data_IF_061765692247
#
_entry.id   IF_061765692247
#
_cell.length_a   1.000
_cell.length_b   1.000
_cell.length_c   1.000
_cell.angle_alpha   90.00
_cell.angle_beta   90.00
_cell.angle_gamma   90.00
#
_symmetry.space_group_name_H-M   'P 1'
#
loop_
_entity.id
_entity.type
_entity.pdbx_description
1 polymer ?
#
# COMPACT_ATOMS: atom_id res chain seq x y z
N UNK A 1 17.06 -11.45 -5.17
CA UNK A 1 15.63 -11.47 -6.13
C UNK A 1 14.56 -11.26 -5.18
N UNK A 2 14.86 -12.70 -3.96
CA UNK A 2 13.64 -12.49 -3.43
C UNK A 2 13.77 -10.90 -1.96
N UNK A 3 14.83 -10.87 -1.83
CA UNK A 3 15.58 -9.89 -0.63
C UNK A 3 15.23 -8.32 -1.48
N UNK A 4 15.20 -8.43 -2.86
CA UNK A 4 15.22 -7.53 -3.47
C UNK A 4 13.52 -7.21 -3.50
N UNK A 5 12.40 -8.03 -3.96
CA UNK A 5 11.40 -8.05 -4.26
C UNK A 5 10.79 -7.53 -2.53
N UNK A 6 10.87 -8.07 -1.26
CA UNK A 6 10.49 -7.37 -0.24
C UNK A 6 10.34 -6.40 -0.05
N UNK A 7 11.84 -5.41 -0.55
CA UNK A 7 12.57 -4.39 -0.35
C UNK A 7 11.59 -3.33 -1.02
N UNK A 8 11.68 -3.86 -2.78
CA UNK A 8 10.66 -2.91 -3.08
C UNK A 8 9.14 -2.92 -3.10
N UNK A 9 8.55 -3.63 -2.49
CA UNK A 9 6.92 -4.11 -2.39
C UNK A 9 6.94 -2.95 -0.47
N UNK A 10 7.79 -3.08 0.46
CA UNK A 10 7.78 -2.04 1.41
C UNK A 10 8.10 -0.60 1.18
N UNK A 11 9.10 -0.10 0.25
CA UNK A 11 9.01 1.11 -0.87
C UNK A 11 7.69 1.57 -1.51
N UNK A 12 7.01 1.00 -1.94
CA UNK A 12 6.14 0.94 -2.76
C UNK A 12 4.92 0.96 -1.87
N UNK A 13 4.18 0.52 -0.74
CA UNK A 13 2.94 0.06 0.13
C UNK A 13 3.31 1.54 0.96
N UNK A 14 4.48 1.83 1.58
CA UNK A 14 4.65 2.54 2.36
C UNK A 14 4.62 4.22 1.20
N UNK A 15 4.94 3.83 0.16
CA UNK A 15 5.06 4.76 -0.41
C UNK A 15 3.49 5.53 -0.65
N UNK A 16 2.45 4.36 -0.59
CA UNK A 16 0.87 4.51 -1.17
C UNK A 16 0.27 4.67 -0.15
N UNK A 17 0.49 4.51 1.09
CA UNK A 17 0.34 4.93 2.38
C UNK A 17 0.10 6.21 2.33
N UNK A 18 1.54 6.89 2.64
CA UNK A 18 2.21 8.92 2.45
C UNK A 18 1.01 9.29 1.44
N UNK A 19 0.84 8.81 -0.23
CA UNK A 19 -0.04 9.22 -1.12
C UNK A 19 -1.43 9.22 -0.65
N UNK A 20 -2.12 8.14 0.19
CA UNK A 20 -3.57 8.36 0.99
C UNK A 20 -4.11 9.31 1.72
N UNK A 21 -2.37 9.25 2.83
CA UNK A 21 -2.90 10.41 3.50
C UNK A 21 -2.41 11.82 3.42
N UNK A 22 -2.00 12.02 2.54
CA UNK A 22 -2.25 13.35 1.75
C UNK A 22 -3.53 14.00 0.82
N UNK A 23 -4.08 12.79 0.12
CA UNK A 23 -5.12 12.65 -0.47
C UNK A 23 -6.72 12.71 0.52
N UNK A 24 -5.96 12.44 1.95
CA UNK A 24 -7.33 12.28 2.55
C UNK A 24 -7.27 13.74 3.32
N UNK A 25 -5.80 14.56 3.68
CA UNK A 25 -5.79 15.72 4.03
C UNK A 25 -6.01 16.81 3.20
N UNK A 26 -6.35 16.73 1.60
CA UNK A 26 -6.99 17.49 0.67
C UNK A 26 -7.99 17.09 0.79
N UNK A 27 -8.93 16.35 1.51
CA UNK A 27 -10.85 16.32 1.23
C UNK A 27 -11.16 15.29 -0.07
N UNK A 28 -9.76 14.38 -0.43
CA UNK A 28 -9.98 13.92 -1.66
C UNK A 28 -10.28 12.43 -1.43
N UNK A 29 -9.95 11.96 0.05
CA UNK A 29 -10.50 10.20 0.40
C UNK A 29 -11.24 10.82 1.95
N UNK A 30 -11.89 9.94 2.18
CA UNK A 30 -12.93 9.97 2.97
C UNK A 30 -12.46 9.06 4.12
N UNK A 31 -12.38 9.26 5.82
CA UNK A 31 -11.63 8.58 6.62
C UNK A 31 -12.33 6.69 6.51
N UNK A 32 -13.51 6.78 6.24
CA UNK A 32 -13.56 5.21 5.64
C UNK A 32 -12.74 4.97 4.89
N UNK A 33 -12.98 5.65 3.64
CA UNK A 33 -12.14 5.12 2.57
C UNK A 33 -10.23 4.87 2.56
N UNK A 34 -9.73 5.96 3.51
CA UNK A 34 -8.32 5.66 4.24
C UNK A 34 -7.73 4.92 4.78
N UNK A 35 -8.84 4.41 6.13
CA UNK A 35 -8.94 3.10 6.82
C UNK A 35 -8.62 1.83 5.99
N UNK A 36 -9.51 1.69 4.71
CA UNK A 36 -9.83 0.49 4.08
C UNK A 36 -8.38 0.26 3.60
N UNK A 37 -7.71 1.59 2.50
CA UNK A 37 -6.73 1.32 1.87
C UNK A 37 -5.58 1.27 2.62
N UNK A 38 -5.16 1.89 4.46
CA UNK A 38 -4.09 1.63 5.31
C UNK A 38 -4.11 -0.29 5.37
N UNK A 39 -5.34 -0.74 5.66
CA UNK A 39 -5.67 -1.95 5.76
C UNK A 39 -4.92 -2.84 4.82
N UNK A 40 -5.10 -2.51 3.76
CA UNK A 40 -4.88 -3.45 2.21
C UNK A 40 -3.45 -3.09 2.36
N UNK A 41 -2.77 -1.98 2.71
CA UNK A 41 -1.44 -1.51 2.52
C UNK A 41 -0.61 -2.55 3.69
N UNK A 42 -1.34 -2.45 4.91
CA UNK A 42 -0.68 -2.75 6.04
C UNK A 42 -0.13 -4.86 5.88
N UNK A 43 -2.21 -5.14 5.55
CA UNK A 43 -2.33 -6.86 4.92
C UNK A 43 -0.76 -7.04 3.57
N UNK A 44 -0.82 -6.46 3.06
CA UNK A 44 -0.21 -6.56 1.81
C UNK A 44 1.59 -6.45 2.72
N UNK A 45 1.86 -5.82 3.25
CA UNK A 45 3.09 -6.18 3.90
C UNK A 45 3.56 -7.23 4.55
N UNK A 46 2.34 -8.05 5.35
CA UNK A 46 2.42 -8.99 6.16
C UNK A 46 2.16 -10.33 5.33
N UNK A 47 2.20 -9.97 3.70
CA UNK A 47 2.76 -11.29 2.60
C UNK A 47 3.90 -10.22 1.86
N UNK A 48 5.00 -10.44 2.48
CA UNK A 48 6.03 -9.51 2.07
C UNK A 48 6.94 -10.24 0.84
N UNK A 49 7.02 -11.60 0.87
CA UNK A 49 7.66 -12.60 0.16
C UNK A 49 6.72 -13.15 -1.36
N UNK A 50 5.25 -12.19 -1.19
CA UNK A 50 4.29 -13.09 -2.08
C UNK A 50 4.52 -11.46 -3.35
N UNK A 51 4.49 -11.65 -4.93
CA UNK A 51 4.30 -10.41 -5.89
C UNK A 51 3.19 -9.75 -5.80
N UNK A 52 3.07 -8.59 -5.14
CA UNK A 52 1.82 -7.60 -5.51
C UNK A 52 0.94 -7.85 -6.75
N UNK A 53 0.28 -8.53 -6.92
CA UNK A 53 -0.63 -8.43 -7.70
C UNK A 53 -1.59 -7.65 -7.95
N UNK A 54 -0.98 -6.33 -8.90
CA UNK A 54 -1.54 -4.81 -8.84
C UNK A 54 -2.25 -4.64 -10.30
N UNK A 55 -2.17 -5.76 -11.31
CA UNK A 55 -2.45 -5.68 -13.00
C UNK A 55 -3.06 -6.96 -13.60
N UNK A 56 -3.19 -7.88 -12.54
CA UNK A 56 -3.66 -9.00 -13.49
C UNK A 56 -5.36 -8.07 -13.49
N UNK A 57 -6.00 -8.62 -14.38
CA UNK A 57 -7.51 -8.06 -15.07
C UNK A 57 -8.22 -9.41 -14.69
#
# INVERSE_FOLDING_TARGET
>A
LHETLAEYRVRLLSGLKRHFHAKHTEGLLSDRGLRLLDWCCDSALDEADTPLDLWER
#
